data_IF_902867221616
#
_entry.id   IF_902867221616
#
_cell.length_a   1.000
_cell.length_b   1.000
_cell.length_c   1.000
_cell.angle_alpha   90.00
_cell.angle_beta   90.00
_cell.angle_gamma   90.00
#
_symmetry.space_group_name_H-M   'P 1'
#
loop_
_entity.id
_entity.type
_entity.pdbx_description
1 polymer ?
#
# COMPACT_ATOMS: atom_id res chain seq x y z
N UNK A 1 5.26 1.30 5.49
CA UNK A 1 5.90 -0.16 5.27
C UNK A 1 5.32 -1.15 5.36
N UNK A 2 6.01 -2.08 4.87
CA UNK A 2 5.76 -3.64 3.94
C UNK A 2 6.29 -5.07 4.12
N UNK A 3 5.90 -5.33 3.70
CA UNK A 3 6.35 -7.08 4.07
C UNK A 3 8.15 -7.01 2.90
N UNK A 4 8.72 -7.71 3.04
CA UNK A 4 10.00 -8.30 1.68
C UNK A 4 9.11 -8.43 0.82
N UNK A 5 8.34 -9.56 0.97
CA UNK A 5 7.21 -10.27 0.05
C UNK A 5 6.61 -8.84 -1.00
N UNK A 6 6.49 -7.89 -0.76
CA UNK A 6 5.32 -6.91 -1.03
C UNK A 6 6.14 -5.91 -2.22
N UNK A 7 4.63 -6.13 -3.19
CA UNK A 7 5.19 -5.70 -4.74
C UNK A 7 3.89 -4.72 -4.51
N UNK A 8 4.69 -3.47 -5.40
CA UNK A 8 4.16 -1.99 -5.78
C UNK A 8 3.87 -1.87 -7.16
N UNK A 9 2.85 -1.24 -7.70
CA UNK A 9 3.06 -0.92 -8.93
C UNK A 9 1.76 1.07 -8.86
N UNK A 10 3.26 1.55 -9.14
CA UNK A 10 3.00 3.21 -8.67
C UNK A 10 2.18 3.76 -10.72
N UNK A 11 1.51 4.18 -10.49
CA UNK A 11 1.04 4.86 -11.81
C UNK A 11 0.60 6.28 -11.96
N UNK A 12 0.74 6.99 -12.35
CA UNK A 12 0.48 8.53 -13.19
C UNK A 12 -0.80 8.71 -12.48
N UNK A 13 -0.50 9.73 -11.56
CA UNK A 13 -1.81 10.15 -11.14
C UNK A 13 -2.60 9.76 -10.00
N UNK A 14 -1.34 9.30 -9.13
CA UNK A 14 -1.90 9.31 -7.38
C UNK A 14 -2.53 8.00 -7.35
N UNK A 15 -2.09 6.83 -8.74
CA UNK A 15 -2.76 5.63 -8.51
C UNK A 15 -1.78 4.34 -7.73
N UNK A 16 -1.87 3.73 -6.74
CA UNK A 16 -1.09 2.37 -6.13
C UNK A 16 -2.10 1.35 -6.11
N UNK A 17 -1.35 0.72 -6.59
CA UNK A 17 -2.39 -1.08 -6.37
C UNK A 17 -0.87 -1.92 -5.61
N UNK A 18 -0.86 -2.09 -4.47
CA UNK A 18 -0.57 -3.17 -3.75
C UNK A 18 -0.71 -3.89 -3.04
N UNK A 19 0.29 -5.05 -3.53
CA UNK A 19 0.01 -6.90 -3.05
C UNK A 19 0.87 -6.71 -1.61
N UNK A 20 0.22 -7.78 -0.30
CA UNK A 20 0.90 -7.78 0.05
C UNK A 20 0.67 -9.23 0.57
N UNK A 21 1.39 -10.51 -0.02
CA UNK A 21 1.18 -11.26 0.69
C UNK A 21 1.39 -12.11 1.79
N UNK A 22 2.08 -11.58 2.64
CA UNK A 22 2.25 -11.81 4.43
C UNK A 22 1.01 -11.79 4.92
N UNK A 23 0.02 -11.31 4.51
CA UNK A 23 -1.51 -10.64 5.17
C UNK A 23 -2.31 -10.75 4.16
N UNK A 24 -2.23 -11.79 3.03
CA UNK A 24 -2.94 -12.03 1.69
C UNK A 24 -3.71 -10.97 1.91
N UNK A 25 -3.14 -9.23 1.45
CA UNK A 25 -3.88 -8.00 1.37
C UNK A 25 -3.58 -7.85 0.15
N UNK A 26 -4.62 -7.28 -0.96
CA UNK A 26 -4.78 -6.22 -2.44
C UNK A 26 -5.11 -5.09 -1.63
N UNK A 27 -4.43 -4.11 -2.12
CA UNK A 27 -4.69 -2.76 -1.72
C UNK A 27 -4.88 -2.24 -2.94
N UNK A 28 -5.40 -1.56 -3.35
CA UNK A 28 -5.93 -0.38 -4.83
C UNK A 28 -6.83 0.93 -4.13
N UNK A 29 -5.60 1.84 -4.20
CA UNK A 29 -5.85 3.41 -4.14
C UNK A 29 -5.54 4.52 -5.33
N UNK A 30 -6.67 5.41 -5.27
CA UNK A 30 -6.67 6.02 -6.49
C UNK A 30 -6.94 7.78 -5.70
N UNK A 31 -6.23 8.72 -6.25
CA UNK A 31 -6.32 9.80 -6.10
C UNK A 31 -5.83 10.44 -5.02
N UNK A 32 -4.82 9.90 -4.01
CA UNK A 32 -4.35 9.75 -2.53
C UNK A 32 -3.10 10.99 -2.97
N UNK A 33 -3.14 11.65 -1.91
CA UNK A 33 -1.68 12.47 -1.78
C UNK A 33 -0.48 12.46 -1.90
N UNK A 34 0.41 12.59 -2.56
CA UNK A 34 1.86 12.19 -3.40
C UNK A 34 2.80 11.16 -2.19
N UNK A 35 2.51 12.17 -0.69
CA UNK A 35 3.57 11.32 0.27
C UNK A 35 2.07 10.61 0.97
N UNK A 36 1.28 10.37 1.34
CA UNK A 36 0.38 9.89 1.97
C UNK A 36 0.77 8.30 1.93
N UNK A 37 1.50 8.31 1.21
CA UNK A 37 1.46 6.45 1.20
C UNK A 37 1.94 5.31 2.02
N UNK A 38 2.92 6.37 2.69
CA UNK A 38 3.86 5.50 3.78
C UNK A 38 2.77 5.55 4.50
N UNK A 39 2.42 6.82 5.04
CA UNK A 39 1.30 7.03 6.20
C UNK A 39 0.06 5.76 6.33
N UNK A 40 -0.24 5.57 5.03
CA UNK A 40 -1.78 4.61 4.41
C UNK A 40 -0.95 3.20 4.78
N UNK A 41 0.39 3.05 4.16
CA UNK A 41 0.92 1.70 4.56
C UNK A 41 0.76 1.57 6.25
N UNK A 42 1.11 2.48 6.74
CA UNK A 42 1.48 2.22 8.41
C UNK A 42 0.15 1.86 9.29
N UNK A 43 -1.04 2.78 8.38
CA UNK A 43 -2.24 2.47 9.47
C UNK A 43 -2.68 1.26 9.16
N UNK A 44 -2.80 0.75 7.76
CA UNK A 44 -3.22 -0.87 7.30
C UNK A 44 -2.58 -1.92 7.66
N UNK A 45 -1.63 -1.58 8.04
CA UNK A 45 -0.30 -2.22 8.41
C UNK A 45 -0.63 -3.00 10.63
N UNK A 46 -1.26 -1.79 11.08
CA UNK A 46 -1.53 -1.82 12.27
C UNK A 46 -2.65 -2.54 12.72
N UNK A 47 -3.70 -2.98 11.56
CA UNK A 47 -4.90 -3.98 12.04
C UNK A 47 -4.25 -5.75 12.37
N UNK A 48 -2.75 -5.47 11.05
CA UNK A 48 -2.56 -6.50 10.83
C UNK A 48 -1.46 -7.35 12.29
N UNK A 49 -1.44 -6.87 13.13
CA UNK A 49 -0.72 -7.43 14.11
C UNK A 49 -0.55 -8.75 14.17
#
# INVERSE_FOLDING_TARGET
HASREALFALGVGRNLIWIEPKYDLVVVVRWIEKDAFEELTQKILTIFK
#
